data_IF_557198877591
#
_entry.id   IF_557198877591
#
_cell.length_a   1.000
_cell.length_b   1.000
_cell.length_c   1.000
_cell.angle_alpha   90.00
_cell.angle_beta   90.00
_cell.angle_gamma   90.00
#
_symmetry.space_group_name_H-M   'P 1'
#
loop_
_entity.id
_entity.type
_entity.pdbx_description
1 polymer ?
#
# COMPACT_ATOMS: atom_id res chain seq x y z
N UNK A 1 -20.98 2.65 3.68
CA UNK A 1 -19.80 1.91 3.45
C UNK A 1 -18.74 2.70 3.30
N UNK A 2 -17.72 2.30 3.44
CA UNK A 2 -16.29 2.84 3.53
C UNK A 2 -15.88 2.82 2.20
N UNK A 3 -15.26 3.80 1.31
CA UNK A 3 -14.89 3.96 0.45
C UNK A 3 -13.63 3.27 0.43
N UNK A 4 -13.22 2.26 -1.20
CA UNK A 4 -11.97 1.69 -1.21
C UNK A 4 -11.01 2.35 -1.53
N UNK A 5 -9.87 1.67 -0.65
CA UNK A 5 -8.55 2.47 -0.75
C UNK A 5 -8.24 2.58 -2.50
N UNK A 6 -8.01 3.91 -2.63
CA UNK A 6 -7.97 3.46 -4.31
C UNK A 6 -6.75 3.25 -4.50
N UNK A 7 -6.26 2.56 -5.64
CA UNK A 7 -5.06 2.25 -6.45
C UNK A 7 -3.74 3.51 -6.19
N UNK A 8 -3.66 4.11 -6.23
CA UNK A 8 -2.93 5.54 -6.16
C UNK A 8 -2.20 5.30 -4.39
N UNK A 9 -3.60 5.23 -3.56
CA UNK A 9 -3.26 5.61 -2.12
C UNK A 9 -2.65 4.61 -1.42
N UNK A 10 -2.66 2.86 -1.95
CA UNK A 10 -2.31 1.93 -2.21
C UNK A 10 -0.66 2.09 -2.62
N UNK A 11 -0.55 2.31 -3.54
CA UNK A 11 0.61 2.58 -4.20
C UNK A 11 1.53 3.91 -3.64
N UNK A 12 1.24 4.82 -2.68
CA UNK A 12 1.66 5.86 -2.49
C UNK A 12 2.28 5.56 -0.98
N UNK A 13 1.31 4.28 0.04
CA UNK A 13 1.83 3.92 1.12
C UNK A 13 2.65 2.83 0.72
N UNK A 14 2.26 2.18 -0.28
CA UNK A 14 3.94 1.06 -0.70
C UNK A 14 5.17 1.49 -0.81
N UNK A 15 4.87 2.57 -1.43
CA UNK A 15 5.93 3.71 -1.68
C UNK A 15 6.63 4.44 -0.63
N UNK A 16 6.01 4.86 0.34
CA UNK A 16 6.02 5.30 1.63
C UNK A 16 6.99 4.16 2.62
N UNK A 17 6.04 3.29 2.83
CA UNK A 17 6.70 2.27 3.58
C UNK A 17 8.18 1.88 2.76
N UNK A 18 8.76 1.74 1.94
CA UNK A 18 9.72 0.98 0.98
C UNK A 18 10.73 2.21 1.46
N UNK A 19 10.30 3.63 1.25
CA UNK A 19 11.33 5.05 1.72
C UNK A 19 11.05 4.84 2.93
N UNK A 20 10.74 4.83 3.99
CA UNK A 20 11.11 4.46 5.01
C UNK A 20 10.78 3.86 5.97
N UNK A 21 11.06 2.72 5.59
CA UNK A 21 11.06 1.37 6.60
C UNK A 21 10.09 1.58 7.50
N UNK A 22 9.70 2.20 8.36
CA UNK A 22 8.68 2.71 9.32
C UNK A 22 7.59 0.91 9.51
N UNK A 23 7.12 0.70 10.82
CA UNK A 23 6.44 0.19 11.05
C UNK A 23 4.70 0.48 10.49
N UNK A 24 3.95 -0.27 10.66
CA UNK A 24 2.36 -0.20 10.08
C UNK A 24 2.11 0.88 11.37
N UNK A 25 2.35 1.10 12.21
CA UNK A 25 1.60 1.83 13.46
C UNK A 25 2.19 3.04 12.94
N UNK A 26 3.50 3.52 12.70
CA UNK A 26 3.96 4.87 12.13
C UNK A 26 2.92 5.58 10.85
N UNK A 27 3.19 4.53 10.30
CA UNK A 27 2.85 4.67 8.45
C UNK A 27 1.62 5.41 8.75
N UNK A 28 0.61 4.74 9.60
CA UNK A 28 -0.98 4.73 9.73
C UNK A 28 -1.22 6.30 9.90
N UNK A 29 0.08 7.13 10.29
CA UNK A 29 -0.50 8.62 10.61
C UNK A 29 0.19 9.51 9.37
N UNK A 30 0.88 8.62 8.50
CA UNK A 30 1.19 9.55 7.33
C UNK A 30 0.22 9.33 6.03
N UNK A 31 -0.15 8.17 6.09
CA UNK A 31 -1.27 8.44 4.78
C UNK A 31 -2.56 7.74 5.34
N UNK A 32 -3.24 8.16 6.48
CA UNK A 32 -4.08 7.85 7.42
C UNK A 32 -4.97 6.44 6.79
N UNK A 33 -4.39 5.16 6.71
CA UNK A 33 -4.62 4.20 6.61
C UNK A 33 -4.28 3.88 7.66
N UNK A 34 -5.37 2.48 8.00
CA UNK A 34 -5.44 1.40 9.56
C UNK A 34 -3.77 0.11 8.95
N UNK A 35 -3.74 -0.07 10.22
CA UNK A 35 -2.94 -0.87 10.23
C UNK A 35 -2.65 -1.91 9.39
N UNK A 36 -4.54 -2.34 9.69
CA UNK A 36 -4.59 -3.32 9.64
C UNK A 36 -4.76 -3.72 8.06
N UNK A 37 -5.23 -2.51 7.75
CA UNK A 37 -5.58 -2.33 5.77
C UNK A 37 -4.40 -2.47 4.89
N UNK A 38 -2.90 -1.37 5.96
CA UNK A 38 -1.86 -1.41 5.58
C UNK A 38 -0.97 -3.14 5.04
N UNK A 39 -1.44 -3.97 6.51
CA UNK A 39 -0.69 -5.12 5.92
C UNK A 39 -1.23 -6.16 5.16
N UNK A 40 -2.57 -5.84 4.54
CA UNK A 40 -3.12 -6.36 3.35
C UNK A 40 -2.28 -5.72 2.16
N UNK A 41 -2.43 -4.47 2.04
CA UNK A 41 -2.33 -3.68 0.74
C UNK A 41 -0.94 -3.59 0.26
N UNK A 42 -0.01 -3.35 0.77
CA UNK A 42 1.23 -3.14 0.88
C UNK A 42 1.88 -4.91 0.33
N UNK A 43 1.88 -6.03 0.56
CA UNK A 43 2.04 -7.10 -0.17
C UNK A 43 1.30 -7.61 -0.70
N UNK A 44 -0.26 -7.07 -0.86
CA UNK A 44 -0.67 -7.02 -2.38
C UNK A 44 0.26 -6.26 -3.72
N UNK A 45 -0.13 -5.35 -3.20
CA UNK A 45 0.86 -3.92 -4.05
C UNK A 45 2.18 -4.47 -4.79
N UNK A 46 3.18 -5.03 -3.65
CA UNK A 46 3.97 -5.65 -4.36
C UNK A 46 4.18 -6.67 -4.99
N UNK A 47 3.37 -7.32 -5.12
CA UNK A 47 2.91 -8.68 -5.25
C UNK A 47 2.38 -8.31 -7.35
N UNK A 48 1.65 -7.36 -7.41
CA UNK A 48 1.11 -6.95 -8.22
C UNK A 48 1.91 -5.70 -9.53
N UNK A 49 3.33 -5.30 -8.54
CA UNK A 49 4.16 -4.64 -9.55
C UNK A 49 4.94 -5.79 -9.85
N UNK A 50 5.11 -6.90 -8.98
CA UNK A 50 6.54 -7.50 -9.56
C UNK A 50 5.92 -8.95 -10.52
N UNK A 51 4.57 -8.75 -10.69
CA UNK A 51 4.23 -9.26 -12.04
C UNK A 51 3.99 -9.05 -12.98
N UNK A 52 4.92 -9.41 -14.03
CA UNK A 52 4.86 -8.61 -15.69
C UNK A 52 3.40 -8.59 -15.81
N UNK A 53 2.65 -9.21 -16.00
CA UNK A 53 1.20 -9.46 -16.53
C UNK A 53 0.44 -8.69 -16.69
N UNK A 54 0.46 -7.86 -15.11
CA UNK A 54 -0.11 -6.69 -14.98
C UNK A 54 0.09 -5.36 -15.02
N UNK A 55 0.94 -5.14 -15.42
CA UNK A 55 1.37 -3.77 -15.92
C UNK A 55 1.65 -3.95 -17.51
N UNK A 56 1.07 -5.01 -17.88
CA UNK A 56 1.31 -4.98 -20.11
C UNK A 56 -0.09 -5.08 -20.45
N UNK A 57 -1.57 -4.26 -19.31
CA UNK A 57 -2.93 -4.86 -20.11
C UNK A 57 -3.22 -3.64 -19.95
#
# INVERSE_FOLDING_TARGET
>A
MRQSISPHERLTATLRFLATGRSYEDLKFSVAISPQALRQIIPETRTTLQNPVVIAR
#
